data_IF_137599436471
#
_entry.id   IF_137599436471
#
_cell.length_a   1.000
_cell.length_b   1.000
_cell.length_c   1.000
_cell.angle_alpha   90.00
_cell.angle_beta   90.00
_cell.angle_gamma   90.00
#
_symmetry.space_group_name_H-M   'P 1'
#
loop_
_entity.id
_entity.type
_entity.pdbx_description
1 polymer ?
#
# COMPACT_ATOMS: atom_id res chain seq x y z
N UNK A 1 -8.45 -6.86 -9.61
CA UNK A 1 -7.18 -6.67 -8.94
C UNK A 1 -6.70 -5.52 -9.16
N UNK A 2 -6.25 -5.26 -7.69
CA UNK A 2 -6.40 -3.57 -6.77
C UNK A 2 -4.64 -3.72 -6.81
N UNK A 3 -4.64 -2.24 -6.37
CA UNK A 3 -3.01 -1.57 -5.86
C UNK A 3 -4.19 -0.95 -4.30
N UNK A 4 -3.85 -1.11 -3.36
CA UNK A 4 -3.71 -0.66 -1.56
C UNK A 4 -2.63 0.43 -1.93
N UNK A 5 -2.64 1.63 -1.89
CA UNK A 5 -1.40 2.42 -1.87
C UNK A 5 -1.69 3.08 -0.57
N UNK A 6 -0.72 2.98 0.88
CA UNK A 6 -0.94 3.50 1.82
C UNK A 6 0.13 4.65 2.25
N UNK A 7 0.18 6.03 2.44
CA UNK A 7 0.80 6.89 3.32
C UNK A 7 1.01 6.87 4.36
N UNK A 8 1.94 6.29 5.17
CA UNK A 8 1.65 6.40 6.78
C UNK A 8 2.96 6.77 7.43
N UNK A 9 3.17 7.19 8.60
CA UNK A 9 4.28 7.54 9.57
C UNK A 9 4.82 6.64 9.75
N UNK A 10 6.56 7.22 9.65
CA UNK A 10 7.40 6.13 9.27
C UNK A 10 8.26 5.44 10.47
N UNK A 11 7.76 5.63 11.65
CA UNK A 11 7.29 4.57 12.58
C UNK A 11 6.82 3.84 12.71
N UNK A 12 5.33 3.71 11.91
CA UNK A 12 4.36 2.90 11.87
C UNK A 12 4.84 1.29 10.92
N UNK A 13 5.56 1.74 10.59
CA UNK A 13 6.26 0.59 9.39
C UNK A 13 6.24 -0.48 9.84
N UNK A 14 7.18 -0.98 11.02
CA UNK A 14 7.28 -2.09 11.37
C UNK A 14 5.67 -2.63 11.93
N UNK A 15 5.30 -2.19 12.49
CA UNK A 15 3.81 -2.79 13.00
C UNK A 15 2.61 -3.06 12.08
N UNK A 16 2.84 -2.25 10.92
CA UNK A 16 1.69 -1.97 9.91
C UNK A 16 2.63 -3.38 8.98
N UNK A 17 3.81 -3.66 8.85
CA UNK A 17 4.05 -5.37 8.01
C UNK A 17 4.16 -6.30 9.05
N UNK A 18 3.82 -6.02 10.21
CA UNK A 18 3.39 -7.38 11.24
C UNK A 18 2.10 -8.03 11.00
N UNK A 19 1.40 -6.56 11.05
CA UNK A 19 -0.14 -7.45 10.92
C UNK A 19 -0.90 -7.60 9.80
N UNK A 20 0.22 -7.00 8.27
CA UNK A 20 -0.15 -7.48 6.97
C UNK A 20 0.57 -8.74 6.59
N UNK A 21 1.26 -9.59 7.17
CA UNK A 21 1.83 -10.67 7.28
C UNK A 21 0.99 -11.77 8.03
N UNK A 22 0.19 -11.57 9.06
CA UNK A 22 -0.64 -12.13 9.47
C UNK A 22 -1.79 -12.62 8.46
N UNK A 23 -2.08 -12.11 7.51
CA UNK A 23 -3.21 -12.16 6.68
C UNK A 23 -3.16 -13.49 5.69
N UNK A 24 -3.42 -14.36 6.10
CA UNK A 24 -3.47 -15.61 4.96
C UNK A 24 -3.34 -15.02 3.48
N UNK A 25 -2.02 -15.67 2.61
CA UNK A 25 -2.28 -15.31 1.11
C UNK A 25 -1.81 -13.83 0.89
N UNK A 26 -1.38 -13.16 1.62
CA UNK A 26 -0.76 -11.96 1.32
C UNK A 26 0.25 -11.78 0.29
N UNK A 27 0.38 -10.94 -0.40
CA UNK A 27 1.03 -11.00 -1.66
C UNK A 27 2.02 -10.12 -1.02
N UNK A 28 2.69 -9.81 -0.58
CA UNK A 28 3.78 -8.93 -0.10
C UNK A 28 3.70 -7.23 -0.41
N UNK A 29 4.53 -6.26 -0.23
CA UNK A 29 4.48 -5.15 -0.40
C UNK A 29 5.90 -4.43 -0.87
N UNK A 30 6.09 -2.95 -1.52
CA UNK A 30 6.62 -2.20 -1.76
C UNK A 30 6.80 -0.83 -1.01
N UNK A 31 7.75 -0.62 -0.78
CA UNK A 31 7.90 0.34 0.37
C UNK A 31 9.02 1.41 -0.11
N UNK A 32 8.35 2.73 0.19
CA UNK A 32 9.30 4.40 -0.23
C UNK A 32 9.76 5.18 0.18
N UNK A 33 10.56 5.92 0.61
CA UNK A 33 10.45 6.97 1.59
C UNK A 33 9.55 8.16 0.39
N UNK A 34 8.97 8.85 0.69
CA UNK A 34 8.18 10.02 0.26
C UNK A 34 7.91 11.10 1.61
N UNK A 35 7.93 12.00 0.67
CA UNK A 35 7.52 13.18 2.15
C UNK A 35 6.03 14.26 1.07
N UNK A 36 5.15 14.16 2.67
CA UNK A 36 4.12 14.54 1.88
C UNK A 36 3.59 16.05 2.95
N UNK A 37 2.39 16.87 2.38
CA UNK A 37 1.67 17.87 2.65
C UNK A 37 0.52 18.09 2.81
N UNK A 38 -0.14 18.02 4.12
CA UNK A 38 -1.30 18.19 4.18
C UNK A 38 -1.70 19.53 4.53
N UNK A 39 -1.99 20.29 3.15
CA UNK A 39 -2.72 21.41 3.76
C UNK A 39 -3.20 22.73 4.17
N UNK A 40 -3.08 22.12 5.52
CA UNK A 40 -3.55 23.00 6.56
C UNK A 40 -2.89 23.67 7.90
N UNK A 41 -1.56 23.42 6.89
CA UNK A 41 -0.56 24.29 8.61
C UNK A 41 -0.71 25.69 8.26
N UNK A 42 -0.94 26.77 9.13
CA UNK A 42 -0.89 28.03 8.69
C UNK A 42 1.24 27.91 8.99
N UNK A 43 1.45 28.87 7.66
CA UNK A 43 2.81 29.23 7.50
C UNK A 43 3.55 30.33 8.26
N UNK A 44 4.09 30.34 9.06
CA UNK A 44 5.22 31.79 9.64
C UNK A 44 6.67 31.15 9.45
N UNK A 45 7.53 31.91 8.54
CA UNK A 45 8.70 31.48 8.67
C UNK A 45 9.75 30.78 7.20
N UNK A 46 10.64 30.04 7.76
CA UNK A 46 11.49 29.25 6.44
C UNK A 46 10.86 28.17 6.34
N UNK A 47 10.31 28.02 4.56
CA UNK A 47 9.76 27.28 4.35
C UNK A 47 10.01 25.72 3.71
N UNK A 48 9.54 24.57 5.08
CA UNK A 48 9.98 23.02 4.53
C UNK A 48 8.45 22.50 5.10
N UNK A 49 7.41 22.89 4.04
CA UNK A 49 5.59 22.25 4.02
C UNK A 49 5.76 20.99 4.27
N UNK A 50 6.81 20.09 4.09
CA UNK A 50 7.27 18.56 3.49
C UNK A 50 7.16 17.36 4.47
N UNK A 51 6.09 16.62 5.24
CA UNK A 51 7.07 16.16 5.94
C UNK A 51 7.07 14.50 5.54
N UNK A 52 8.72 14.06 5.91
CA UNK A 52 8.83 12.43 5.96
C UNK A 52 7.33 11.88 5.97
N UNK A 53 7.12 10.82 4.85
CA UNK A 53 6.25 9.51 4.97
C UNK A 53 7.24 8.37 4.56
N UNK A 54 6.04 7.26 4.84
CA UNK A 54 6.57 5.88 4.01
C UNK A 54 5.33 5.52 3.26
N UNK A 55 5.56 5.44 1.93
CA UNK A 55 4.42 4.97 0.71
C UNK A 55 4.65 3.15 0.81
N UNK A 56 4.06 3.07 0.75
CA UNK A 56 3.54 1.24 0.85
C UNK A 56 2.31 1.37 -0.08
N UNK A 57 2.87 0.05 -1.06
CA UNK A 57 2.26 -0.22 -2.21
C UNK A 57 1.99 -1.85 -2.00
N UNK A 58 0.73 -2.13 -2.32
CA UNK A 58 -0.05 -3.65 -2.58
C UNK A 58 -0.39 -4.02 -3.60
N UNK A 59 -0.03 -4.64 -4.09
CA UNK A 59 -0.85 -5.62 -5.38
C UNK A 59 -2.05 -6.66 -4.94
N UNK A 60 -3.15 -7.00 -4.98
CA UNK A 60 -3.86 -7.48 -4.57
C UNK A 60 -5.14 -8.09 -5.28
N UNK A 61 -5.12 -9.65 -5.65
CA UNK A 61 -6.91 -10.37 -5.65
C UNK A 61 -8.13 -9.45 -5.10
N UNK A 62 -9.32 -8.89 -5.65
CA UNK A 62 -10.39 -8.30 -5.30
C UNK A 62 -11.05 -8.83 -3.64
N UNK A 63 -10.46 -10.15 -3.86
CA UNK A 63 -11.11 -11.19 -2.39
C UNK A 63 -10.06 -10.70 -1.11
N UNK A 64 -8.69 -9.57 -1.70
CA UNK A 64 -8.19 -9.32 0.05
C UNK A 64 -7.63 -7.93 -0.16
N UNK A 65 -8.56 -7.12 -0.68
CA UNK A 65 -8.30 -5.78 -0.87
C UNK A 65 -9.19 -5.26 0.13
N UNK A 66 -10.32 -5.79 0.94
CA UNK A 66 -10.78 -4.76 2.11
C UNK A 66 -9.98 -5.31 3.39
N UNK A 67 -9.69 -6.50 3.44
CA UNK A 67 -9.05 -7.03 4.69
C UNK A 67 -7.77 -6.33 4.45
N UNK A 68 -7.19 -5.84 3.46
CA UNK A 68 -5.82 -5.67 3.55
C UNK A 68 -6.21 -3.89 3.73
N UNK A 69 -6.76 -3.12 3.37
CA UNK A 69 -7.38 -1.82 3.55
C UNK A 69 -7.82 -1.70 5.06
N UNK A 70 -8.45 -2.28 5.39
CA UNK A 70 -8.91 -2.09 7.04
C UNK A 70 -7.53 -2.33 7.76
N UNK A 71 -7.07 -3.83 7.66
CA UNK A 71 -5.56 -3.86 8.58
C UNK A 71 -4.54 -2.31 8.84
N UNK A 72 -4.58 -1.65 7.40
CA UNK A 72 -3.77 -1.23 7.54
C UNK A 72 -4.24 0.72 8.02
N UNK A 73 -5.76 1.02 8.07
CA UNK A 73 -6.81 2.01 8.59
C UNK A 73 -6.49 1.50 9.97
N UNK A 74 -6.44 0.16 10.77
CA UNK A 74 -6.91 0.20 11.82
C UNK A 74 -4.84 0.31 12.29
N UNK A 75 -4.19 -0.56 11.89
CA UNK A 75 -2.94 -0.60 12.49
C UNK A 75 -2.05 0.62 12.30
N UNK A 76 -2.22 1.36 10.75
CA UNK A 76 -1.45 3.02 10.68
C UNK A 76 -2.16 4.11 11.55
N UNK A 77 -3.03 3.73 12.18
CA UNK A 77 -4.13 5.28 12.75
C UNK A 77 -3.22 5.32 14.21
N UNK A 78 -2.49 6.87 13.82
CA UNK A 78 -2.18 7.20 15.19
C UNK A 78 -3.33 8.28 16.03
N UNK A 79 -4.37 8.37 15.45
CA UNK A 79 -5.00 9.16 16.09
C UNK A 79 -5.01 10.63 15.99
N UNK A 80 -4.15 11.16 15.35
CA UNK A 80 -3.61 12.41 15.22
C UNK A 80 -2.98 13.18 13.66
N UNK A 81 -3.49 14.33 13.78
CA UNK A 81 -3.22 15.10 12.47
C UNK A 81 -2.21 14.31 11.74
N UNK A 82 -2.32 14.07 9.96
CA UNK A 82 -0.93 13.67 9.69
C UNK A 82 -0.68 12.07 10.04
N UNK A 83 -1.83 11.17 10.07
CA UNK A 83 -1.34 9.50 10.67
C UNK A 83 -1.14 8.87 9.11
N UNK A 84 -1.89 9.38 7.98
CA UNK A 84 -1.47 9.13 6.80
C UNK A 84 -2.92 8.80 5.72
N UNK A 85 -2.94 8.38 5.08
CA UNK A 85 -3.94 8.67 3.96
C UNK A 85 -3.63 6.94 2.89
N UNK A 86 -4.71 6.23 2.88
CA UNK A 86 -4.69 5.06 1.87
C UNK A 86 -6.28 5.02 0.91
N UNK A 87 -5.87 4.90 -0.25
CA UNK A 87 -6.36 4.40 -1.62
C UNK A 87 -6.17 3.28 -2.10
N UNK A 88 -7.10 3.07 -2.55
CA UNK A 88 -7.85 1.72 -3.50
C UNK A 88 -7.37 2.19 -5.07
N UNK A 89 -6.45 1.18 -5.67
CA UNK A 89 -6.84 2.04 -7.09
C UNK A 89 -7.03 0.60 -8.32
N UNK A 90 -7.78 0.86 -9.33
CA UNK A 90 -8.50 -0.51 -10.22
C UNK A 90 -6.71 -0.48 -10.77
N UNK A 91 -6.60 -1.90 -11.47
CA UNK A 91 -4.99 -2.52 -11.52
C UNK A 91 -5.44 -3.52 -12.51
N UNK A 92 -5.52 -2.96 -13.75
CA UNK A 92 -6.04 -3.27 -15.01
C UNK A 92 -5.12 -4.79 -16.08
N UNK A 93 -3.70 -4.83 -15.28
CA UNK A 93 -3.17 -5.69 -15.34
C UNK A 93 -1.97 -6.06 -14.59
N UNK A 94 -1.80 -7.60 -14.56
CA UNK A 94 -0.58 -7.74 -13.93
C UNK A 94 0.30 -8.86 -14.16
N UNK A 95 1.46 -9.34 -13.62
CA UNK A 95 2.06 -10.47 -14.09
C UNK A 95 3.53 -10.53 -13.30
N UNK A 96 3.87 -11.91 -13.52
CA UNK A 96 4.94 -12.35 -12.40
C UNK A 96 6.13 -12.52 -13.34
N UNK A 97 7.14 -11.79 -13.75
CA UNK A 97 8.24 -12.18 -14.30
C UNK A 97 9.04 -13.00 -14.28
N UNK A 98 9.20 -13.92 -13.33
CA UNK A 98 9.74 -15.27 -12.98
C UNK A 98 9.23 -16.70 -14.04
N UNK A 99 7.68 -15.84 -14.00
CA UNK A 99 7.20 -16.86 -15.01
C UNK A 99 6.60 -16.84 -16.13
N UNK A 100 7.37 -15.07 -16.37
CA UNK A 100 6.63 -15.13 -17.73
C UNK A 100 4.49 -14.56 -17.95
N UNK A 101 4.07 -15.04 -17.06
CA UNK A 101 2.94 -15.32 -16.65
C UNK A 101 2.21 -13.95 -16.30
N UNK A 102 1.29 -13.73 -17.20
CA UNK A 102 0.17 -12.30 -17.43
C UNK A 102 -1.28 -13.17 -16.41
N UNK A 103 -1.71 -12.48 -15.13
CA UNK A 103 -2.78 -13.12 -14.67
C UNK A 103 -3.89 -13.57 -15.26
N UNK A 104 -3.77 -12.82 -16.41
CA UNK A 104 -5.46 -12.84 -17.54
C UNK A 104 -5.22 -13.59 -18.65
N UNK A 105 -4.16 -14.34 -18.37
CA UNK A 105 -3.77 -14.89 -19.73
C UNK A 105 -3.50 -17.01 -19.00
N UNK A 106 -4.71 -17.24 -19.23
CA UNK A 106 -5.21 -18.74 -19.40
C UNK A 106 -4.49 -19.53 -20.35
N UNK A 107 -2.96 -19.84 -20.60
CA UNK A 107 -2.20 -20.64 -21.61
C UNK A 107 -3.12 -22.13 -21.48
N UNK A 108 -3.40 -22.56 -22.48
CA UNK A 108 -4.12 -23.57 -22.68
C UNK A 108 -3.52 -24.80 -21.88
N UNK A 109 -3.72 -25.66 -21.24
CA UNK A 109 -3.45 -26.72 -20.72
C UNK A 109 -2.77 -27.12 -22.12
N UNK A 110 -1.12 -27.44 -22.38
CA UNK A 110 -0.47 -28.01 -22.82
C UNK A 110 -0.54 -29.75 -22.87
N UNK A 111 -1.58 -30.38 -23.33
CA UNK A 111 -1.85 -31.79 -23.41
C UNK A 111 -0.82 -32.20 -23.80
N UNK A 112 0.01 -33.23 -22.81
CA UNK A 112 0.93 -34.52 -22.89
C UNK A 112 0.76 -35.62 -22.11
#
# INVERSE_FOLDING_TARGET
>A
MKEIRAYIQPFMLSKVTQALLEIPGFPGMSVSDCEGFDGDTVIDGDFTPFIPKKRIEVFAPDELVEIIFDTLMLTANTHQHGAGKVYVIDVSKSGKINTGRNKDERLPETSK
#
